data_IF_061038747143
#
_entry.id   IF_061038747143
#
_cell.length_a   1.000
_cell.length_b   1.000
_cell.length_c   1.000
_cell.angle_alpha   90.00
_cell.angle_beta   90.00
_cell.angle_gamma   90.00
#
_symmetry.space_group_name_H-M   'P 1'
#
loop_
_entity.id
_entity.type
_entity.pdbx_description
1 polymer ?
#
# COMPACT_ATOMS: atom_id res chain seq x y z
N UNK A 1 -11.03 7.25 -11.99
CA UNK A 1 -11.05 8.01 -10.46
C UNK A 1 -10.75 6.48 -9.51
N UNK A 2 -9.76 5.86 -8.97
CA UNK A 2 -9.78 4.78 -8.44
C UNK A 2 -10.62 4.72 -6.85
N UNK A 3 -10.71 3.39 -6.83
CA UNK A 3 -11.36 3.34 -5.08
C UNK A 3 -10.74 2.28 -4.47
N UNK A 4 -9.73 3.28 -3.45
CA UNK A 4 -9.20 3.02 -2.19
C UNK A 4 -9.82 2.16 -0.90
N UNK A 5 -8.96 1.44 -0.92
CA UNK A 5 -9.75 0.26 0.66
C UNK A 5 -8.76 0.11 1.27
N UNK A 6 -8.52 -0.41 2.67
CA UNK A 6 -7.77 -0.78 3.69
C UNK A 6 -8.25 -2.44 3.90
N UNK A 7 -7.76 -3.13 3.94
CA UNK A 7 -7.77 -5.05 4.32
C UNK A 7 -7.28 -4.69 5.67
N UNK A 8 -8.25 -4.97 6.43
CA UNK A 8 -8.17 -5.35 8.03
C UNK A 8 -7.74 -3.94 8.68
N UNK A 9 -6.97 -4.36 9.93
CA UNK A 9 -6.50 -2.83 10.39
C UNK A 9 -5.28 -2.12 10.25
N UNK A 10 -4.47 -2.79 9.10
CA UNK A 10 -2.81 -2.76 9.00
C UNK A 10 -2.65 -1.34 8.77
N UNK A 11 -3.28 -0.71 7.84
CA UNK A 11 -3.00 0.98 7.45
C UNK A 11 -3.55 1.83 8.22
N UNK A 12 -4.61 1.08 8.97
CA UNK A 12 -4.82 2.07 10.25
C UNK A 12 -3.86 2.00 11.06
N UNK A 13 -3.05 0.97 11.73
CA UNK A 13 -2.37 0.58 12.64
C UNK A 13 -1.00 1.69 12.13
N UNK A 14 -0.57 1.50 11.10
CA UNK A 14 0.54 2.41 10.62
C UNK A 14 0.18 3.41 10.57
N UNK A 15 -1.34 4.34 10.46
CA UNK A 15 -0.86 5.73 10.54
C UNK A 15 -1.10 6.16 11.42
N UNK A 16 -1.74 5.12 12.83
CA UNK A 16 -1.71 5.53 14.41
C UNK A 16 -0.17 5.96 14.80
N UNK A 17 0.47 4.88 14.40
CA UNK A 17 2.64 5.16 14.72
C UNK A 17 3.17 7.28 13.90
N UNK A 18 2.44 7.29 13.48
CA UNK A 18 2.99 8.67 12.41
C UNK A 18 2.34 10.25 13.45
N UNK A 19 3.23 10.86 13.31
CA UNK A 19 2.80 12.04 13.77
C UNK A 19 1.55 13.11 12.89
N UNK A 20 0.96 13.92 13.44
CA UNK A 20 0.19 14.32 12.68
C UNK A 20 0.39 14.95 11.47
N UNK A 21 1.31 15.33 11.36
CA UNK A 21 2.51 16.19 10.18
C UNK A 21 2.38 15.16 8.99
N UNK A 22 2.80 14.12 9.79
CA UNK A 22 3.37 12.92 8.97
C UNK A 22 2.22 11.92 8.18
N UNK A 23 1.29 12.45 9.12
CA UNK A 23 -0.21 11.42 8.51
C UNK A 23 -0.72 12.28 7.57
N UNK A 24 -0.99 13.30 7.77
CA UNK A 24 -1.46 14.67 6.77
C UNK A 24 -0.90 14.43 5.91
N UNK A 25 0.67 14.74 5.85
CA UNK A 25 0.86 14.39 4.16
C UNK A 25 0.82 13.12 3.57
N UNK A 26 1.18 12.04 4.42
CA UNK A 26 1.07 10.60 3.80
C UNK A 26 -0.48 10.32 3.16
N UNK A 27 -1.50 11.24 3.51
CA UNK A 27 -2.79 11.00 3.17
C UNK A 27 -3.15 11.97 2.18
N UNK A 28 -2.57 12.58 1.88
CA UNK A 28 -2.62 13.63 0.63
C UNK A 28 -1.93 13.29 -0.50
N UNK A 29 -0.63 12.28 -0.33
CA UNK A 29 0.17 11.89 -1.35
C UNK A 29 -0.98 10.52 -1.66
N UNK A 30 -1.58 9.53 -0.96
CA UNK A 30 -2.55 8.88 -1.61
C UNK A 30 -3.19 9.18 -2.47
N UNK A 31 -3.99 10.02 -1.77
CA UNK A 31 -4.98 11.05 -2.45
C UNK A 31 -4.62 11.06 -4.03
N UNK A 32 -3.45 11.36 -4.34
CA UNK A 32 -2.90 10.78 -5.75
C UNK A 32 -3.66 9.56 -6.33
N UNK A 33 -3.49 8.89 -5.89
CA UNK A 33 -3.86 7.11 -6.36
C UNK A 33 -5.32 7.52 -6.54
N UNK A 34 -6.31 7.92 -5.79
CA UNK A 34 -7.20 7.86 -6.63
C UNK A 34 -7.57 9.35 -7.89
N UNK A 35 -6.98 10.15 -7.55
CA UNK A 35 -7.47 11.11 -8.84
C UNK A 35 -6.60 11.22 -10.10
N UNK A 36 -5.61 10.80 -10.30
CA UNK A 36 -4.62 11.12 -11.01
C UNK A 36 -4.73 9.76 -11.91
N UNK A 37 -5.18 9.77 -13.32
CA UNK A 37 -4.51 8.72 -14.12
C UNK A 37 -3.14 8.07 -14.19
N UNK A 38 -2.45 9.60 -14.04
CA UNK A 38 -0.50 8.96 -14.20
C UNK A 38 -0.24 9.47 -12.88
N UNK A 39 0.21 8.74 -11.76
CA UNK A 39 1.34 8.78 -11.04
C UNK A 39 2.24 8.87 -11.01
N UNK A 40 3.38 10.16 -10.87
CA UNK A 40 4.86 10.02 -11.11
C UNK A 40 5.09 8.69 -10.67
N UNK A 41 6.21 8.19 -11.52
CA UNK A 41 6.87 6.94 -11.23
C UNK A 41 7.57 6.93 -9.51
N UNK A 42 7.67 8.06 -9.17
CA UNK A 42 9.11 8.18 -7.94
C UNK A 42 8.14 7.93 -6.99
N UNK A 43 6.72 7.95 -6.56
CA UNK A 43 5.40 7.23 -5.80
C UNK A 43 5.13 5.85 -5.79
N UNK A 44 4.77 5.27 -6.82
CA UNK A 44 4.75 3.88 -6.90
C UNK A 44 5.87 3.11 -7.39
N UNK A 45 6.19 1.88 -7.05
CA UNK A 45 7.47 0.91 -7.28
C UNK A 45 6.64 -0.28 -7.28
N UNK A 46 6.58 -1.10 -8.59
CA UNK A 46 6.36 -2.82 -8.38
C UNK A 46 7.01 -3.57 -7.71
N UNK A 47 7.03 -4.50 -7.01
CA UNK A 47 8.08 -5.50 -5.64
C UNK A 47 8.17 -6.48 -6.48
N UNK A 48 6.70 -7.54 -6.55
CA UNK A 48 6.58 -8.79 -7.23
C UNK A 48 5.61 -9.33 -6.38
N UNK A 49 5.17 -10.30 -7.36
CA UNK A 49 4.01 -10.98 -6.80
C UNK A 49 2.59 -10.31 -7.01
N UNK A 50 2.83 -9.33 -7.54
CA UNK A 50 1.37 -8.30 -7.69
C UNK A 50 1.26 -7.03 -6.88
N UNK A 51 2.53 -7.23 -5.86
CA UNK A 51 3.01 -6.01 -4.95
C UNK A 51 3.58 -4.65 -5.30
N UNK A 52 2.84 -3.91 -5.02
CA UNK A 52 3.37 -2.57 -4.96
C UNK A 52 3.24 -2.00 -4.07
N UNK A 53 4.42 -0.78 -4.20
CA UNK A 53 5.21 -0.02 -3.04
C UNK A 53 4.41 1.78 -3.63
N UNK A 54 4.08 2.07 -2.25
CA UNK A 54 3.26 3.36 -2.26
C UNK A 54 4.77 4.19 -1.69
N UNK A 55 4.88 5.12 -1.90
CA UNK A 55 6.83 5.51 -1.40
C UNK A 55 6.38 7.08 -0.81
N UNK A 56 6.64 7.57 0.33
CA UNK A 56 6.95 8.89 0.54
C UNK A 56 7.62 9.65 1.52
N UNK A 57 8.30 10.65 1.49
CA UNK A 57 9.00 11.19 2.67
C UNK A 57 8.60 12.44 3.24
N UNK A 58 8.66 12.46 4.80
CA UNK A 58 8.51 13.58 5.05
C UNK A 58 9.71 13.79 6.11
N UNK A 59 10.48 15.16 5.93
CA UNK A 59 11.98 15.17 6.20
C UNK A 59 12.84 14.27 6.08
N UNK A 60 13.37 13.54 7.16
CA UNK A 60 14.67 12.58 6.83
C UNK A 60 13.47 10.95 6.82
N UNK A 61 12.74 10.84 7.29
CA UNK A 61 11.70 9.99 7.37
C UNK A 61 11.10 9.61 5.70
N UNK A 62 11.21 7.72 5.75
CA UNK A 62 10.74 7.55 4.12
C UNK A 62 9.82 6.18 4.67
N UNK A 63 8.55 6.72 4.42
CA UNK A 63 7.30 5.95 4.59
C UNK A 63 6.69 4.92 3.63
N UNK A 64 6.64 3.84 3.43
CA UNK A 64 5.86 2.70 2.32
C UNK A 64 4.90 2.26 2.69
N UNK A 65 3.77 2.12 2.11
CA UNK A 65 2.68 1.35 2.27
C UNK A 65 2.45 0.46 0.95
N UNK A 66 2.46 -1.17 1.21
CA UNK A 66 2.03 -2.09 0.28
C UNK A 66 0.37 -2.11 -0.33
N UNK A 67 0.54 -2.11 -1.67
CA UNK A 67 -1.12 -2.21 -2.06
C UNK A 67 -1.05 -3.60 -3.18
N UNK A 68 -2.44 -3.56 -4.07
CA UNK A 68 -2.33 -4.27 -5.10
C UNK A 68 -3.51 -3.62 -5.57
N UNK A 69 -3.48 -3.90 -6.85
CA UNK A 69 -4.15 -3.01 -7.96
C UNK A 69 -5.82 -4.28 -8.14
N UNK A 70 -7.02 -4.34 -7.96
CA UNK A 70 -8.06 -4.98 -7.78
C UNK A 70 -8.72 -4.86 -8.81
N UNK A 71 -8.32 -5.42 -9.92
CA UNK A 71 -9.02 -5.04 -11.48
C UNK A 71 -8.58 -3.44 -12.09
N UNK A 72 -9.36 -2.89 -12.32
CA UNK A 72 -8.73 -1.48 -12.92
C UNK A 72 -9.46 -0.60 -12.40
N UNK A 73 -9.95 -0.69 -11.49
CA UNK A 73 -10.71 0.48 -10.21
C UNK A 73 -10.37 0.77 -9.24
N UNK A 74 -9.72 -0.50 -8.31
CA UNK A 74 -9.64 -0.89 -7.31
C UNK A 74 -8.59 -0.77 -6.52
N UNK A 75 -7.67 0.05 -5.46
CA UNK A 75 -6.58 -0.03 -4.85
C UNK A 75 -6.87 -0.73 -3.44
N UNK A 76 -5.91 -1.91 -3.35
CA UNK A 76 -6.27 -2.16 -1.82
C UNK A 76 -4.63 -2.05 -0.93
N UNK A 77 -4.93 -1.56 0.19
CA UNK A 77 -3.74 -1.21 0.90
C UNK A 77 -3.88 -2.30 2.23
N UNK A 78 -2.33 -2.53 2.10
CA UNK A 78 -1.89 -3.59 3.06
C UNK A 78 -1.50 -2.78 3.87
N UNK A 79 0.09 -3.82 4.62
CA UNK A 79 1.02 -3.11 5.90
C UNK A 79 1.91 -1.74 5.38
N UNK A 80 1.85 -1.19 6.63
CA UNK A 80 2.79 0.33 5.99
C UNK A 80 3.98 0.46 7.01
N UNK A 81 4.87 1.08 6.75
CA UNK A 81 6.05 0.56 7.28
C UNK A 81 6.94 1.94 7.49
N UNK A 82 8.06 2.61 8.24
CA UNK A 82 8.90 3.66 8.33
C UNK A 82 9.79 2.85 7.76
N UNK A 83 10.48 3.60 6.77
CA UNK A 83 11.92 2.66 6.08
C UNK A 83 12.82 2.97 6.61
N UNK A 84 14.15 2.04 7.13
CA UNK A 84 14.85 2.63 8.08
C UNK A 84 16.36 2.04 7.42
N UNK A 85 16.37 1.47 5.88
CA UNK A 85 17.54 0.75 5.72
C UNK A 85 17.32 1.10 4.19
N UNK A 86 18.66 0.87 3.48
CA UNK A 86 18.61 0.91 2.33
C UNK A 86 17.52 0.09 1.43
N UNK A 87 17.28 -0.99 1.63
CA UNK A 87 16.58 -2.32 0.85
C UNK A 87 14.98 -1.92 1.57
N UNK A 88 14.17 -2.58 0.94
CA UNK A 88 12.82 -2.84 1.37
C UNK A 88 12.86 -4.49 2.28
N UNK A 89 12.98 -4.04 3.40
CA UNK A 89 12.47 -5.22 4.68
C UNK A 89 12.28 -6.69 3.76
N UNK A 90 12.87 -8.08 3.49
CA UNK A 90 12.23 -9.00 2.76
C UNK A 90 11.08 -9.26 3.91
N UNK A 91 10.54 -9.13 5.26
CA UNK A 91 9.46 -9.68 6.09
C UNK A 91 8.27 -9.01 5.63
N UNK A 92 8.49 -7.52 6.08
CA UNK A 92 7.39 -6.74 5.23
C UNK A 92 6.59 -7.34 3.87
N UNK A 93 7.75 -7.23 2.87
CA UNK A 93 7.42 -7.95 1.77
C UNK A 93 6.53 -9.20 1.89
N UNK A 94 6.98 -10.09 2.61
CA UNK A 94 6.40 -11.39 2.65
C UNK A 94 5.21 -11.36 3.64
N UNK A 95 5.00 -10.28 4.24
CA UNK A 95 3.54 -9.88 5.04
C UNK A 95 2.70 -10.03 3.99
N UNK A 96 3.52 -9.16 2.91
CA UNK A 96 2.29 -8.31 2.13
C UNK A 96 1.74 -9.24 1.21
N UNK A 97 2.38 -9.54 0.86
CA UNK A 97 2.08 -11.35 -0.22
C UNK A 97 1.15 -12.24 0.56
N UNK A 98 1.22 -12.54 1.91
CA UNK A 98 0.54 -13.30 2.68
C UNK A 98 -1.18 -12.70 2.90
N UNK A 99 -1.36 -11.38 3.07
CA UNK A 99 -2.42 -10.62 3.18
C UNK A 99 -3.08 -10.41 1.76
N UNK A 100 -2.02 -10.22 0.42
CA UNK A 100 -2.77 -10.16 -0.84
C UNK A 100 -3.50 -11.62 -1.03
N UNK A 101 -3.18 -12.87 -0.49
CA UNK A 101 -3.44 -14.20 -0.65
C UNK A 101 -5.09 -14.24 0.57
N UNK A 102 -4.58 -13.78 1.43
CA UNK A 102 -6.09 -13.72 2.30
C UNK A 102 -6.93 -13.00 1.60
N UNK A 103 -7.08 -11.80 1.05
CA UNK A 103 -7.69 -10.49 1.02
C UNK A 103 -8.35 -11.85 -0.15
N UNK A 104 -7.76 -12.33 -1.19
CA UNK A 104 -8.65 -12.89 -2.38
C UNK A 104 -9.12 -14.17 -1.86
N UNK A 105 -8.75 -14.72 -1.13
CA UNK A 105 -9.55 -16.09 -0.47
C UNK A 105 -10.60 -15.65 0.46
N UNK A 106 -10.10 -14.45 1.01
CA UNK A 106 -11.73 -13.57 2.00
C UNK A 106 -12.77 -13.45 0.67
N UNK A 107 -12.46 -13.07 -0.09
CA UNK A 107 -13.65 -12.54 -1.15
C UNK A 107 -14.05 -13.77 -1.98
N UNK A 108 -13.79 -14.67 -1.44
CA UNK A 108 -14.48 -15.90 -2.23
C UNK A 108 -14.11 -16.78 -2.88
N UNK A 109 -13.29 -15.73 -3.47
CA UNK A 109 -12.03 -15.80 -4.41
C UNK A 109 -12.71 -16.89 -5.73
N UNK A 110 -14.12 -16.62 -5.96
CA UNK A 110 -14.25 -16.93 -7.14
C UNK A 110 -13.48 -16.94 -8.38
N UNK A 111 -12.95 -16.04 -8.21
CA UNK A 111 -11.75 -16.06 -9.59
C UNK A 111 -10.62 -17.04 -9.06
N UNK A 112 -10.16 -17.44 -8.19
CA UNK A 112 -8.96 -18.53 -8.06
C UNK A 112 -9.74 -19.64 -8.43
N UNK A 113 -11.38 -20.08 -8.36
CA UNK A 113 -12.15 -21.20 -8.23
C UNK A 113 -12.69 -21.59 -9.59
N UNK A 114 -12.06 -20.52 -10.63
CA UNK A 114 -12.74 -21.38 -11.97
C UNK A 114 -12.45 -22.03 -12.51
#
# INVERSE_FOLDING_TARGET
>A
MKKIIAYKSYFNDFLEVLSAQERKKFLRALDLLMTEEKIPHHYIKYIRDGIYEFRTNYGNNEFRVFFIYDGDTIVVLFNGFRKKTQKTPENEIKKAIRLKEEYYEAKGDKQGNL
#
